data_IF_751679687343
#
_entry.id   IF_751679687343
#
_cell.length_a   1.000
_cell.length_b   1.000
_cell.length_c   1.000
_cell.angle_alpha   90.00
_cell.angle_beta   90.00
_cell.angle_gamma   90.00
#
_symmetry.space_group_name_H-M   'P 1'
#
loop_
_entity.id
_entity.type
_entity.pdbx_description
1 polymer ?
#
# COMPACT_ATOMS: atom_id res chain seq x y z
N UNK A 1 -14.79 17.45 51.21
CA UNK A 1 -16.03 16.42 50.19
C UNK A 1 -15.19 16.71 48.90
N UNK A 2 -14.37 16.33 48.33
CA UNK A 2 -13.92 16.51 47.02
C UNK A 2 -14.92 16.03 45.94
N UNK A 3 -15.56 17.00 45.31
CA UNK A 3 -16.59 17.17 44.42
C UNK A 3 -16.31 15.74 42.92
N UNK A 4 -17.23 14.23 43.13
CA UNK A 4 -17.26 13.90 42.16
C UNK A 4 -17.96 14.81 40.92
N UNK A 5 -17.10 15.11 40.21
CA UNK A 5 -17.05 15.82 38.83
C UNK A 5 -18.52 14.63 38.02
N UNK A 6 -19.69 15.52 38.10
CA UNK A 6 -20.87 14.58 37.10
C UNK A 6 -20.65 14.30 36.01
N UNK A 7 -19.30 14.00 35.29
CA UNK A 7 -19.87 14.48 33.63
C UNK A 7 -18.94 12.58 33.09
N UNK A 8 -19.36 11.79 34.34
CA UNK A 8 -19.10 10.97 32.94
C UNK A 8 -20.67 10.56 32.55
N UNK A 9 -20.69 11.07 31.55
CA UNK A 9 -21.69 9.85 30.36
C UNK A 9 -21.37 8.41 30.28
N UNK A 10 -22.30 7.38 30.23
CA UNK A 10 -22.66 5.80 29.80
C UNK A 10 -22.91 6.05 27.61
N UNK A 11 -23.20 7.65 27.44
CA UNK A 11 -23.56 7.94 26.26
C UNK A 11 -22.01 8.12 25.35
N UNK A 12 -21.72 7.23 24.60
CA UNK A 12 -20.65 6.78 23.84
C UNK A 12 -20.96 8.08 22.52
N UNK A 13 -20.56 9.37 22.88
CA UNK A 13 -20.72 10.27 21.73
C UNK A 13 -19.75 10.24 20.70
N UNK A 14 -20.23 10.09 19.12
CA UNK A 14 -19.71 10.07 18.25
C UNK A 14 -18.47 10.65 18.17
N UNK A 15 -17.14 10.17 17.93
CA UNK A 15 -16.05 10.48 18.19
C UNK A 15 -15.67 10.55 16.80
N UNK A 16 -15.43 12.41 16.96
CA UNK A 16 -14.68 12.96 15.39
C UNK A 16 -13.21 13.02 15.56
N UNK A 17 -12.43 12.75 14.63
CA UNK A 17 -11.29 12.82 14.32
C UNK A 17 -10.44 14.11 13.85
N UNK A 18 -9.49 14.22 14.04
CA UNK A 18 -8.78 15.17 13.32
C UNK A 18 -7.09 14.75 12.77
N UNK A 19 -6.47 15.94 12.05
CA UNK A 19 -5.57 15.16 11.74
C UNK A 19 -4.15 14.72 12.64
N UNK A 20 -4.23 15.55 13.61
CA UNK A 20 -3.70 15.32 14.82
C UNK A 20 -3.64 13.86 15.55
N UNK A 21 -4.76 13.49 15.41
CA UNK A 21 -5.45 11.72 15.92
C UNK A 21 -4.77 11.06 15.43
N UNK A 22 -4.18 11.27 13.98
CA UNK A 22 -3.10 10.29 13.37
C UNK A 22 -1.66 10.77 13.05
N UNK A 23 -1.10 11.65 13.73
CA UNK A 23 0.20 12.54 13.50
C UNK A 23 1.40 11.61 14.75
N UNK A 24 1.46 10.56 14.55
CA UNK A 24 2.91 9.44 15.43
C UNK A 24 3.81 10.66 15.81
N UNK A 25 5.04 9.97 15.67
CA UNK A 25 6.54 10.33 15.92
C UNK A 25 6.97 11.62 15.05
N UNK A 26 8.04 12.28 14.84
CA UNK A 26 8.22 13.04 14.26
C UNK A 26 9.06 12.45 12.93
N UNK A 27 8.59 12.56 11.77
CA UNK A 27 9.10 12.13 10.54
C UNK A 27 11.16 12.29 10.64
N UNK A 28 11.69 11.05 10.61
CA UNK A 28 13.61 11.28 10.47
C UNK A 28 14.12 10.93 9.00
N UNK A 29 13.08 10.96 7.99
CA UNK A 29 13.75 11.11 6.61
C UNK A 29 14.55 12.05 6.33
N UNK A 30 14.97 12.06 5.10
CA UNK A 30 15.99 12.95 4.68
C UNK A 30 15.03 14.34 4.11
N UNK A 31 15.22 15.41 4.23
CA UNK A 31 14.56 16.73 3.67
C UNK A 31 13.99 16.29 2.50
N UNK A 32 12.94 16.49 1.50
CA UNK A 32 12.85 16.03 0.19
C UNK A 32 12.34 14.65 -0.11
N UNK A 33 12.48 13.84 0.64
CA UNK A 33 12.14 12.32 0.39
C UNK A 33 10.42 12.55 0.43
N UNK A 34 10.06 11.81 -0.67
CA UNK A 34 8.79 11.41 -0.90
C UNK A 34 8.20 10.57 -0.10
N UNK A 35 8.33 9.98 0.66
CA UNK A 35 7.82 9.03 1.96
C UNK A 35 7.22 9.72 2.97
N UNK A 36 7.40 11.41 2.82
CA UNK A 36 6.68 12.50 3.86
C UNK A 36 5.53 12.88 3.06
N UNK A 37 5.67 12.68 1.73
CA UNK A 37 4.27 13.01 1.36
C UNK A 37 2.99 11.96 1.40
N UNK A 38 3.73 10.67 1.25
CA UNK A 38 2.26 9.42 0.79
C UNK A 38 2.41 9.45 2.65
N UNK A 39 3.21 9.51 3.92
CA UNK A 39 2.52 9.72 5.02
C UNK A 39 1.25 10.35 4.99
N UNK A 40 1.47 12.07 4.57
CA UNK A 40 0.40 12.70 4.70
C UNK A 40 -1.36 12.46 4.24
N UNK A 41 -0.65 11.81 2.95
CA UNK A 41 -1.75 11.33 2.10
C UNK A 41 -2.91 10.36 2.98
N UNK A 42 -2.01 9.42 3.46
CA UNK A 42 -2.41 8.54 4.76
C UNK A 42 -2.95 9.32 5.40
N UNK A 43 -2.49 9.73 6.53
CA UNK A 43 -3.01 10.57 7.79
C UNK A 43 -4.31 11.27 7.09
N UNK A 44 -4.10 12.12 5.69
CA UNK A 44 -5.46 13.05 5.67
C UNK A 44 -6.60 11.82 5.33
N UNK A 45 -6.29 10.82 4.64
CA UNK A 45 -7.29 9.83 4.43
C UNK A 45 -7.85 9.20 5.60
N UNK A 46 -7.27 8.88 6.35
CA UNK A 46 -7.79 8.54 7.89
C UNK A 46 -8.64 9.16 8.49
N UNK A 47 -8.18 10.52 8.25
CA UNK A 47 -9.08 12.08 9.45
C UNK A 47 -10.64 11.96 8.31
N UNK A 48 -10.30 12.20 6.96
CA UNK A 48 -11.29 12.61 5.61
C UNK A 48 -12.67 11.19 5.96
N UNK A 49 -12.26 9.84 5.75
CA UNK A 49 -12.84 8.71 6.31
C UNK A 49 -13.18 8.50 7.83
N UNK A 50 -12.96 9.49 8.54
CA UNK A 50 -13.02 9.45 10.22
C UNK A 50 -12.95 8.14 10.52
N UNK A 51 -11.40 6.91 10.05
CA UNK A 51 -11.00 5.88 10.44
C UNK A 51 -10.63 5.91 12.15
N UNK A 52 -11.38 4.94 12.82
CA UNK A 52 -10.87 4.58 14.75
C UNK A 52 -9.40 4.62 14.48
N UNK A 53 -8.59 5.48 14.98
CA UNK A 53 -7.31 5.15 15.39
C UNK A 53 -7.08 3.84 16.17
N UNK A 54 -8.02 3.12 16.71
CA UNK A 54 -7.46 2.08 17.42
C UNK A 54 -8.79 0.77 16.48
N UNK A 55 -8.92 1.14 15.65
CA UNK A 55 -9.07 -0.03 14.15
C UNK A 55 -8.51 0.19 13.16
N UNK A 56 -7.11 1.19 13.00
CA UNK A 56 -6.59 1.56 11.83
C UNK A 56 -5.30 0.77 12.06
N UNK A 57 -4.35 0.24 11.51
CA UNK A 57 -3.32 -0.52 12.10
C UNK A 57 -2.21 0.05 10.31
N UNK A 58 -1.20 0.47 10.96
CA UNK A 58 0.10 0.23 10.10
C UNK A 58 1.23 -1.15 9.94
N UNK A 59 1.35 -1.51 9.06
CA UNK A 59 2.18 -2.69 8.72
C UNK A 59 3.67 -2.52 8.38
N UNK A 60 4.65 -2.72 8.47
CA UNK A 60 6.17 -2.46 7.59
C UNK A 60 7.21 -3.49 7.62
N UNK A 61 7.89 -3.86 6.56
CA UNK A 61 9.05 -4.90 6.88
C UNK A 61 10.44 -3.76 7.86
N UNK A 62 11.56 -3.70 6.99
CA UNK A 62 12.53 -3.18 7.08
C UNK A 62 13.03 -2.30 5.83
N UNK A 63 13.50 -1.06 6.02
CA UNK A 63 13.53 0.52 5.64
C UNK A 63 13.49 1.75 5.93
N UNK A 64 13.82 2.78 4.63
CA UNK A 64 13.80 3.73 5.09
C UNK A 64 11.94 3.82 4.98
N UNK A 65 11.06 3.46 4.19
CA UNK A 65 9.64 3.38 4.38
C UNK A 65 9.12 2.66 5.04
N UNK A 66 9.55 1.55 5.17
CA UNK A 66 9.26 0.74 6.62
C UNK A 66 8.95 1.49 8.26
N UNK A 67 9.99 2.84 8.46
CA UNK A 67 9.62 3.60 9.51
C UNK A 67 7.78 4.05 9.52
N UNK A 68 7.31 3.92 8.79
CA UNK A 68 5.62 4.60 8.29
C UNK A 68 4.97 4.32 9.57
N UNK A 69 4.93 2.96 10.14
CA UNK A 69 4.12 2.51 11.13
C UNK A 69 4.81 3.82 12.56
N UNK A 70 5.67 4.09 12.29
CA UNK A 70 6.19 5.21 13.86
C UNK A 70 5.71 6.46 13.81
N UNK A 71 5.08 6.32 12.50
CA UNK A 71 4.32 8.13 12.06
C UNK A 71 3.35 8.10 12.31
N UNK A 72 2.38 6.84 12.56
CA UNK A 72 1.00 7.30 12.30
C UNK A 72 0.67 7.03 14.06
N UNK A 73 -0.10 7.52 14.50
CA UNK A 73 -1.19 7.76 15.69
C UNK A 73 -2.02 6.45 15.89
N UNK A 74 -1.69 5.21 15.50
CA UNK A 74 -2.57 4.30 15.18
C UNK A 74 -1.90 3.03 15.94
N UNK A 75 -2.20 2.03 15.80
CA UNK A 75 -1.78 0.64 15.81
C UNK A 75 -0.61 0.41 14.98
N UNK A 76 0.75 0.12 15.28
CA UNK A 76 1.28 -0.28 14.25
C UNK A 76 2.27 -1.75 14.60
N UNK A 77 2.96 -2.30 13.33
CA UNK A 77 3.46 -3.21 13.70
C UNK A 77 5.01 -3.05 12.51
N UNK A 78 5.94 -3.01 13.51
CA UNK A 78 7.31 -2.37 12.53
C UNK A 78 8.16 -4.29 12.46
N UNK A 79 7.74 -5.21 11.54
CA UNK A 79 8.84 -6.39 11.50
C UNK A 79 9.73 -6.67 10.75
N UNK A 80 10.07 -7.87 10.81
CA UNK A 80 11.08 -8.03 9.46
C UNK A 80 11.25 -7.94 8.05
N UNK A 81 12.41 -7.68 7.88
CA UNK A 81 12.46 -7.73 6.15
C UNK A 81 11.88 -8.40 5.59
N UNK A 82 10.80 -8.00 4.69
CA UNK A 82 10.38 -8.54 3.70
C UNK A 82 9.19 -9.77 4.12
N UNK A 83 8.89 -9.19 5.41
CA UNK A 83 7.90 -10.35 6.24
C UNK A 83 6.31 -9.21 6.69
N UNK A 84 6.37 -8.16 6.13
CA UNK A 84 5.29 -7.01 6.03
C UNK A 84 3.46 -7.86 5.97
N UNK A 85 3.83 -8.66 4.57
CA UNK A 85 2.54 -9.24 3.88
C UNK A 85 1.91 -10.52 4.74
N UNK A 86 2.90 -11.22 5.74
CA UNK A 86 2.55 -12.28 5.95
C UNK A 86 1.51 -12.18 7.32
N UNK A 87 2.36 -10.84 7.89
CA UNK A 87 2.34 -10.07 9.74
C UNK A 87 0.69 -9.77 9.14
N UNK A 88 0.55 -8.97 8.10
CA UNK A 88 -0.75 -7.96 7.51
C UNK A 88 -2.04 -9.21 6.97
N UNK A 89 -1.72 -9.99 6.73
CA UNK A 89 -2.30 -11.45 6.25
C UNK A 89 -3.11 -12.04 7.78
N UNK A 90 -1.94 -12.47 8.23
CA UNK A 90 -2.12 -12.96 10.00
C UNK A 90 -3.41 -12.29 10.76
N UNK A 91 -2.79 -10.70 10.82
CA UNK A 91 -4.05 -9.56 10.98
C UNK A 91 -5.28 -9.90 10.59
N UNK A 92 -5.21 -9.76 9.12
CA UNK A 92 -6.82 -9.81 8.23
C UNK A 92 -7.38 -11.34 8.86
N UNK A 93 -6.94 -11.93 8.55
CA UNK A 93 -7.40 -13.20 9.24
C UNK A 93 -8.27 -13.52 10.33
N UNK A 94 -8.01 -12.60 11.37
CA UNK A 94 -8.34 -12.86 12.77
C UNK A 94 -9.31 -11.31 13.10
N UNK A 95 -9.06 -10.57 12.71
CA UNK A 95 -9.40 -9.40 12.48
C UNK A 95 -9.83 -8.14 11.47
N UNK A 96 -10.97 -9.03 10.98
CA UNK A 96 -11.56 -9.07 9.04
C UNK A 96 -11.84 -7.20 9.91
N UNK A 97 -12.03 -6.63 10.65
CA UNK A 97 -13.31 -5.31 11.14
C UNK A 97 -11.62 -4.37 10.94
N UNK A 98 -10.43 -4.30 11.01
CA UNK A 98 -9.17 -3.78 11.19
C UNK A 98 -8.50 -2.92 9.76
N UNK A 99 -8.58 -1.71 9.44
CA UNK A 99 -8.44 -0.97 8.35
C UNK A 99 -6.77 -0.61 8.16
N UNK A 100 -6.21 -1.74 7.26
CA UNK A 100 -4.77 -2.34 7.23
C UNK A 100 -4.28 -1.86 5.83
N UNK A 101 -3.02 -0.74 6.59
CA UNK A 101 -1.88 -0.43 5.63
C UNK A 101 -1.50 -1.09 5.45
N UNK A 102 -0.21 -1.20 4.70
CA UNK A 102 1.21 -1.88 4.43
C UNK A 102 2.48 -1.37 3.47
N UNK A 103 3.64 -0.94 4.81
CA UNK A 103 4.57 -0.05 4.22
C UNK A 103 5.46 -0.77 3.46
N UNK A 104 5.88 -0.74 2.69
CA UNK A 104 6.96 -2.05 2.05
C UNK A 104 7.89 -1.08 1.43
N UNK A 105 9.22 -1.17 0.79
CA UNK A 105 9.98 -0.60 0.34
C UNK A 105 10.67 -1.53 -1.17
N UNK A 106 10.72 -1.14 -2.26
CA UNK A 106 11.06 -2.19 -3.72
C UNK A 106 11.77 -3.45 -3.18
N UNK A 107 13.13 -3.07 -2.32
CA UNK A 107 13.92 -3.93 -1.45
C UNK A 107 12.97 -5.03 -0.56
N UNK A 108 12.43 -4.45 0.28
CA UNK A 108 11.70 -5.56 1.22
C UNK A 108 10.82 -6.14 0.17
N UNK A 109 9.78 -5.81 -0.48
CA UNK A 109 8.89 -6.41 -1.42
C UNK A 109 9.74 -7.35 -2.46
N UNK A 110 9.80 -6.63 -3.47
CA UNK A 110 10.52 -7.20 -4.75
C UNK A 110 11.99 -8.26 -4.55
N UNK A 111 12.76 -7.95 -3.17
CA UNK A 111 13.41 -8.99 -2.91
C UNK A 111 13.35 -10.02 -2.18
N UNK A 112 13.35 -9.74 -0.81
CA UNK A 112 13.36 -10.95 0.31
C UNK A 112 11.83 -11.15 0.51
N UNK A 113 10.94 -10.16 0.46
CA UNK A 113 9.87 -10.69 0.39
C UNK A 113 9.14 -10.78 -0.78
N UNK A 114 9.73 -11.39 -2.22
CA UNK A 114 8.56 -11.83 -3.30
C UNK A 114 8.05 -12.69 -3.28
N UNK A 115 8.28 -14.17 -2.49
CA UNK A 115 7.55 -14.86 -2.46
C UNK A 115 6.19 -14.69 -1.51
N UNK A 116 6.40 -14.06 -0.69
CA UNK A 116 5.15 -13.12 0.06
C UNK A 116 4.10 -12.08 -0.54
N UNK A 117 4.71 -11.63 -1.48
CA UNK A 117 3.80 -10.87 -2.45
C UNK A 117 3.17 -11.33 -3.57
N UNK A 118 3.57 -12.60 -4.00
CA UNK A 118 3.06 -13.26 -5.09
C UNK A 118 1.54 -13.81 -3.89
N UNK A 119 1.91 -14.73 -3.19
CA UNK A 119 1.04 -15.43 -2.22
C UNK A 119 0.03 -13.59 -1.57
N UNK A 120 0.29 -13.12 -1.18
CA UNK A 120 -0.15 -12.02 -0.81
C UNK A 120 -1.20 -11.46 -1.69
N UNK A 121 -1.27 -11.25 -3.24
CA UNK A 121 -2.04 -10.86 -3.58
C UNK A 121 -2.82 -12.00 -4.28
N UNK A 122 -2.16 -13.22 -4.72
CA UNK A 122 -3.25 -14.77 -4.89
C UNK A 122 -4.37 -14.52 -3.77
N UNK A 123 -4.37 -14.31 -2.15
CA UNK A 123 -4.81 -14.04 -1.08
C UNK A 123 -5.97 -13.00 -1.08
N UNK A 124 -5.46 -11.74 -1.96
CA UNK A 124 -6.77 -11.02 -2.09
C UNK A 124 -7.17 -10.14 -0.81
N UNK A 125 -6.60 -10.18 0.59
CA UNK A 125 -7.42 -10.27 1.70
C UNK A 125 -7.14 -8.25 1.74
N UNK A 126 -8.51 -7.89 2.27
CA UNK A 126 -8.49 -6.62 2.18
C UNK A 126 -7.71 -5.59 2.91
N UNK A 127 -6.92 -5.11 1.98
CA UNK A 127 -5.70 -4.33 2.61
C UNK A 127 -5.27 -3.21 1.45
N UNK A 128 -4.65 -2.14 2.18
CA UNK A 128 -3.82 -1.20 1.32
C UNK A 128 -2.15 -1.44 1.07
N UNK A 129 -1.62 -1.69 0.13
CA UNK A 129 0.23 -1.88 0.11
C UNK A 129 0.49 -1.36 -0.89
N UNK A 130 1.35 -0.58 0.10
CA UNK A 130 2.01 1.03 -0.49
C UNK A 130 3.55 0.63 -0.71
N UNK A 131 4.14 0.28 -2.26
CA UNK A 131 5.26 -0.31 -2.53
C UNK A 131 5.81 1.54 -3.29
N UNK A 132 7.07 1.69 -1.63
CA UNK A 132 7.64 2.99 -1.83
C UNK A 132 8.71 2.28 -2.87
N UNK A 133 8.75 2.96 -4.01
CA UNK A 133 10.01 2.37 -5.22
C UNK A 133 10.86 3.42 -5.83
N UNK A 134 12.00 3.85 -4.45
CA UNK A 134 13.17 4.79 -4.81
C UNK A 134 14.56 3.60 -6.00
N UNK A 135 14.22 2.69 -6.18
CA UNK A 135 14.97 2.02 -7.03
C UNK A 135 16.46 1.90 -6.49
N UNK A 136 16.84 1.83 -4.73
CA UNK A 136 17.77 1.70 -4.52
C UNK A 136 17.38 1.30 -2.81
N UNK A 137 18.60 0.16 -2.33
CA UNK A 137 17.98 0.36 -0.90
C UNK A 137 18.95 1.41 -0.10
N UNK A 138 17.79 2.11 0.19
CA UNK A 138 18.20 3.81 1.06
C UNK A 138 18.71 3.73 2.32
N UNK A 139 17.94 2.32 2.82
CA UNK A 139 18.47 2.44 5.01
C UNK A 139 19.89 1.99 5.04
N UNK A 140 20.53 1.07 4.00
CA UNK A 140 21.53 0.03 3.92
C UNK A 140 22.62 1.18 3.20
N UNK A 141 22.64 2.15 2.93
CA UNK A 141 23.45 2.77 1.78
C UNK A 141 23.55 2.79 0.94
N UNK A 142 22.82 2.88 -0.52
CA UNK A 142 23.02 2.81 -1.88
C UNK A 142 23.17 1.49 -2.33
N UNK A 143 22.12 0.24 -1.86
CA UNK A 143 22.93 -0.91 -2.70
C UNK A 143 21.78 -1.05 -3.53
N UNK A 144 22.24 -1.87 -4.89
CA UNK A 144 21.36 -2.75 -5.96
C UNK A 144 19.81 -2.83 -5.49
N UNK A 145 18.90 -2.30 -5.82
CA UNK A 145 17.30 -3.48 -5.46
C UNK A 145 16.87 -4.17 -6.49
N UNK A 146 15.83 -4.63 -7.02
CA UNK A 146 15.64 -5.43 -7.84
C UNK A 146 15.05 -4.12 -8.58
N UNK A 147 14.62 -3.29 -8.55
CA UNK A 147 13.82 -2.01 -9.43
C UNK A 147 15.05 -1.16 -9.74
N UNK A 148 16.36 -1.34 -9.13
CA UNK A 148 17.29 0.16 -10.11
C UNK A 148 17.58 0.03 -11.47
N UNK A 149 17.50 0.73 -12.23
CA UNK A 149 17.72 0.71 -13.11
C UNK A 149 19.04 0.13 -13.69
N UNK A 150 19.09 -0.52 -14.91
CA UNK A 150 19.83 -1.00 -15.45
C UNK A 150 21.31 -0.03 -16.15
N UNK A 151 21.93 -0.19 -15.60
CA UNK A 151 23.74 0.79 -15.64
C UNK A 151 23.73 1.63 -14.41
N UNK A 152 22.91 1.78 -13.34
CA UNK A 152 22.82 2.18 -12.28
C UNK A 152 23.79 2.36 -11.38
N UNK A 153 25.04 2.58 -11.08
CA UNK A 153 25.94 2.80 -10.19
C UNK A 153 25.62 3.02 -8.76
N UNK A 154 25.62 1.42 -7.84
CA UNK A 154 25.84 1.91 -6.71
C UNK A 154 26.74 1.01 -5.97
N UNK A 155 27.05 1.63 -4.84
CA UNK A 155 27.94 0.23 -3.72
C UNK A 155 28.06 -1.24 -3.75
N UNK A 156 27.21 -1.82 -4.10
CA UNK A 156 27.56 -3.42 -4.47
C UNK A 156 27.12 -3.93 -6.11
N UNK A 157 27.08 -2.25 -6.90
CA UNK A 157 27.21 -2.61 -8.44
C UNK A 157 27.86 -1.34 -8.74
N UNK A 158 29.36 -1.25 -8.93
CA UNK A 158 30.19 0.05 -8.62
C UNK A 158 30.45 -0.32 -10.54
N UNK A 159 29.95 -1.32 -11.41
CA UNK A 159 30.28 -1.08 -12.66
C UNK A 159 28.29 -0.67 -13.48
N UNK A 160 28.03 -0.01 -12.43
CA UNK A 160 26.17 -0.43 -12.56
C UNK A 160 25.39 -1.52 -12.91
N UNK A 161 24.29 -1.97 -12.40
CA UNK A 161 23.83 -2.64 -12.21
C UNK A 161 23.61 -3.70 -13.50
N UNK A 162 23.55 -4.55 -13.40
CA UNK A 162 23.57 -5.72 -14.70
C UNK A 162 22.34 -6.29 -15.19
N UNK A 163 21.03 -6.16 -14.42
CA UNK A 163 20.29 -6.86 -14.23
C UNK A 163 19.68 -6.05 -15.18
N UNK A 164 18.06 -6.06 -15.81
CA UNK A 164 17.33 -5.34 -16.17
C UNK A 164 16.40 -5.43 -14.84
N UNK A 165 15.21 -3.52 -14.57
CA UNK A 165 14.59 -3.52 -13.45
C UNK A 165 13.66 -4.69 -13.48
N UNK A 166 13.23 -5.06 -12.38
CA UNK A 166 12.18 -5.84 -12.18
C UNK A 166 10.51 -4.62 -12.17
N UNK A 167 9.55 -4.76 -12.77
CA UNK A 167 8.38 -4.20 -12.89
C UNK A 167 7.52 -4.45 -12.37
N UNK A 168 7.32 -4.10 -11.01
CA UNK A 168 6.40 -4.27 -9.75
C UNK A 168 5.03 -4.44 -10.36
N UNK A 169 4.75 -3.35 -10.90
CA UNK A 169 3.44 -3.60 -11.52
C UNK A 169 2.63 -4.63 -12.92
N UNK A 170 3.51 -4.87 -13.40
CA UNK A 170 3.46 -5.85 -14.38
C UNK A 170 3.58 -6.92 -14.14
N UNK A 171 4.55 -7.24 -12.87
CA UNK A 171 4.47 -8.70 -12.01
C UNK A 171 3.08 -8.72 -10.92
N UNK A 172 2.86 -7.68 -10.50
CA UNK A 172 1.43 -7.85 -9.79
C UNK A 172 0.62 -8.03 -11.04
N UNK A 173 0.24 -7.70 -11.56
CA UNK A 173 -0.79 -7.84 -12.99
C UNK A 173 -0.60 -9.48 -13.54
N UNK A 174 0.72 -10.22 -13.51
CA UNK A 174 0.66 -11.62 -14.31
C UNK A 174 -0.04 -12.37 -12.73
N UNK A 175 -0.34 -11.73 -12.08
CA UNK A 175 -0.65 -12.78 -10.68
C UNK A 175 -2.76 -13.25 -10.83
N UNK A 176 -2.75 -14.11 -10.59
CA UNK A 176 -3.74 -14.67 -10.40
C UNK A 176 -4.43 -14.43 -9.06
N UNK A 177 -6.09 -13.83 -9.56
CA UNK A 177 -6.90 -13.17 -8.26
C UNK A 177 -6.21 -12.12 -7.88
N UNK A 178 -5.03 -11.21 -8.61
CA UNK A 178 -4.72 -9.98 -8.81
C UNK A 178 -6.52 -9.09 -8.58
N UNK A 179 -6.88 -8.01 -7.95
CA UNK A 179 -8.32 -7.21 -7.65
C UNK A 179 -7.93 -5.99 -7.76
N UNK A 180 -6.37 -5.15 -7.61
CA UNK A 180 -6.37 -3.74 -7.85
C UNK A 180 -4.80 -3.51 -7.79
N UNK A 181 -4.99 -2.73 -8.81
CA UNK A 181 -3.23 -2.34 -9.38
C UNK A 181 -3.08 -0.80 -9.40
N UNK A 182 -2.18 0.06 -8.83
CA UNK A 182 -2.39 1.46 -9.25
C UNK A 182 -0.74 1.81 -9.13
N UNK A 183 -0.42 3.21 -9.99
CA UNK A 183 0.82 3.71 -9.94
C UNK A 183 0.51 5.23 -9.66
N UNK A 184 1.42 6.10 -9.09
CA UNK A 184 1.51 6.70 -8.89
C UNK A 184 3.01 7.78 -8.45
N UNK A 185 3.33 9.40 -8.46
CA UNK A 185 4.69 9.83 -8.35
C UNK A 185 4.33 10.42 -6.70
N UNK A 186 4.98 10.33 -5.96
CA UNK A 186 5.22 11.59 -4.85
C UNK A 186 5.23 12.78 -4.89
N UNK A 187 5.68 13.15 -5.95
CA UNK A 187 5.72 14.77 -5.92
C UNK A 187 4.07 15.71 -7.41
N UNK A 188 3.48 14.65 -6.69
CA UNK A 188 1.99 15.00 -7.05
C UNK A 188 1.04 14.46 -6.17
N UNK A 189 1.16 14.93 -4.95
CA UNK A 189 0.01 15.25 -3.81
C UNK A 189 -1.46 14.87 -3.93
N UNK A 190 -1.96 15.49 -4.64
CA UNK A 190 -3.13 15.59 -5.37
C UNK A 190 -3.45 13.97 -5.87
N UNK A 191 -2.77 13.59 -6.89
CA UNK A 191 -2.71 12.28 -7.42
C UNK A 191 -2.32 10.81 -6.29
N UNK A 192 -1.31 11.22 -5.31
CA UNK A 192 -1.03 9.99 -4.58
C UNK A 192 -2.46 10.24 -3.46
N UNK A 193 -2.79 11.24 -3.20
CA UNK A 193 -4.22 11.16 -2.39
C UNK A 193 -5.09 10.40 -3.04
N UNK A 194 -5.86 11.13 -3.94
CA UNK A 194 -6.90 10.22 -4.92
C UNK A 194 -6.41 8.88 -5.26
N UNK A 195 -5.35 8.50 -5.42
CA UNK A 195 -4.81 6.86 -5.78
C UNK A 195 -5.50 6.33 -4.28
N UNK A 196 -4.44 6.47 -3.40
CA UNK A 196 -4.68 5.70 -2.25
C UNK A 196 -6.15 5.56 -1.53
N UNK A 197 -6.84 6.78 -2.18
CA UNK A 197 -8.20 6.64 -1.57
C UNK A 197 -9.18 5.87 -2.22
N UNK A 198 -9.03 5.81 -3.67
CA UNK A 198 -9.49 4.25 -4.43
C UNK A 198 -8.85 2.97 -3.99
N UNK A 199 -7.72 2.88 -3.61
CA UNK A 199 -7.28 1.71 -3.08
C UNK A 199 -7.64 1.58 -1.87
N UNK A 200 -7.96 2.40 -1.07
CA UNK A 200 -8.87 2.21 0.15
C UNK A 200 -10.29 1.76 0.08
N UNK A 201 -11.38 1.81 -0.98
CA UNK A 201 -12.28 1.80 -1.19
C UNK A 201 -12.35 0.72 -2.07
N UNK A 202 -11.40 -0.19 -2.26
CA UNK A 202 -11.33 -1.32 -3.13
C UNK A 202 -11.59 -2.17 -2.23
N UNK A 203 -12.45 -3.29 -2.19
CA UNK A 203 -12.65 -4.59 -1.28
C UNK A 203 -11.70 -5.61 -1.87
N UNK A 204 -10.51 -6.07 -1.67
CA UNK A 204 -9.43 -6.70 -1.39
C UNK A 204 -7.97 -6.16 -1.68
N UNK A 205 -7.35 -7.09 -1.59
CA UNK A 205 -5.75 -6.49 -2.02
C UNK A 205 -5.13 -5.64 -2.73
N UNK A 206 -5.03 -4.28 -2.20
CA UNK A 206 -4.68 -3.03 -3.50
C UNK A 206 -2.96 -2.76 -3.15
N UNK A 207 -2.50 -3.02 -4.42
CA UNK A 207 -1.30 -3.16 -4.75
C UNK A 207 -1.40 -1.54 -5.55
N UNK A 208 -0.37 -0.40 -4.43
CA UNK A 208 -0.29 0.35 -4.96
C UNK A 208 1.10 0.94 -5.56
N UNK A 209 2.07 0.60 -6.73
CA UNK A 209 3.29 1.69 -6.60
C UNK A 209 2.87 2.81 -6.50
N UNK A 210 4.30 3.57 -5.53
CA UNK A 210 4.70 5.06 -5.66
C UNK A 210 6.10 5.30 -6.05
N UNK A 211 6.26 5.64 -7.00
CA UNK A 211 7.71 6.16 -7.65
C UNK A 211 7.82 7.07 -6.69
N UNK A 212 8.89 6.84 -5.66
CA UNK A 212 9.35 7.75 -4.30
C UNK A 212 10.55 8.44 -4.20
N UNK A 213 10.56 9.44 -4.68
CA UNK A 213 12.45 10.52 -4.41
C UNK A 213 13.00 10.22 -3.48
N UNK A 214 14.11 9.38 -3.84
CA UNK A 214 15.00 9.35 -2.54
C UNK A 214 16.32 10.75 -2.97
N UNK A 215 15.73 11.60 -2.00
CA UNK A 215 17.43 12.29 -2.35
C UNK A 215 18.08 12.39 -2.06
N UNK A 216 18.92 11.33 -1.69
CA UNK A 216 20.42 10.98 -1.33
C UNK A 216 21.23 10.46 -1.88
N UNK A 217 20.34 9.23 -2.65
CA UNK A 217 21.14 7.99 -3.52
C UNK A 217 20.20 8.11 -4.89
N UNK A 218 19.57 8.40 -5.20
CA UNK A 218 18.38 8.40 -6.43
C UNK A 218 17.71 9.84 -6.58
N UNK A 219 18.44 10.55 -6.86
CA UNK A 219 18.03 12.19 -7.02
C UNK A 219 17.42 12.20 -8.36
N UNK A 220 18.67 12.09 -9.19
CA UNK A 220 18.75 11.81 -10.32
C UNK A 220 17.66 10.88 -11.18
N UNK A 221 16.99 10.08 -10.93
CA UNK A 221 17.03 8.67 -11.19
C UNK A 221 15.11 9.23 -11.87
N UNK A 222 14.24 10.19 -11.14
CA UNK A 222 13.31 10.72 -11.64
C UNK A 222 13.26 12.27 -11.82
N UNK A 223 14.37 12.73 -12.66
CA UNK A 223 14.31 13.86 -12.69
C UNK A 223 14.33 14.41 -13.96
N UNK A 224 14.29 14.13 -15.07
CA UNK A 224 13.66 14.37 -16.29
C UNK A 224 11.97 14.12 -15.90
N UNK A 225 11.27 13.31 -15.43
CA UNK A 225 9.87 13.03 -15.41
C UNK A 225 9.21 14.43 -14.28
N UNK A 226 10.26 14.99 -13.82
CA UNK A 226 9.81 15.90 -12.44
C UNK A 226 9.92 16.85 -13.16
N UNK A 227 10.94 17.68 -14.47
CA UNK A 227 11.28 18.46 -15.03
C UNK A 227 10.34 18.55 -16.49
N UNK A 228 9.82 17.57 -16.93
CA UNK A 228 9.28 17.16 -17.90
C UNK A 228 7.80 16.58 -17.95
N UNK A 229 6.86 16.75 -17.52
CA UNK A 229 5.59 16.00 -16.87
C UNK A 229 4.67 15.27 -18.61
N UNK A 230 5.52 15.56 -19.44
CA UNK A 230 5.21 14.75 -21.41
C UNK A 230 6.07 13.36 -20.86
N UNK A 231 6.55 12.94 -19.88
CA UNK A 231 7.03 11.80 -19.97
C UNK A 231 6.00 11.18 -18.97
N UNK A 232 5.37 11.69 -18.25
CA UNK A 232 4.30 10.85 -17.47
C UNK A 232 3.01 10.82 -18.64
N UNK A 233 2.81 9.41 -18.15
CA UNK A 233 1.11 9.55 -18.93
C UNK A 233 0.38 9.24 -17.60
N UNK A 234 -0.75 9.81 -17.87
CA UNK A 234 -2.21 9.65 -16.93
C UNK A 234 -3.30 8.70 -17.79
N UNK A 235 -3.49 7.93 -16.88
CA UNK A 235 -4.34 6.91 -17.55
C UNK A 235 -5.79 7.46 -16.94
N UNK A 236 -6.95 7.55 -17.72
CA UNK A 236 -8.27 7.82 -17.30
C UNK A 236 -9.08 7.25 -17.42
N UNK A 237 -10.08 6.98 -17.23
CA UNK A 237 -11.07 6.81 -17.23
C UNK A 237 -12.31 7.04 -15.95
N UNK A 238 -13.74 6.99 -16.62
CA UNK A 238 -14.76 7.13 -15.42
C UNK A 238 -14.61 6.21 -14.46
N UNK A 239 -14.32 4.88 -13.96
CA UNK A 239 -13.99 4.16 -13.09
C UNK A 239 -12.84 4.13 -12.38
N UNK A 240 -12.15 5.05 -13.11
CA UNK A 240 -10.70 5.50 -12.94
C UNK A 240 -10.11 6.50 -11.79
N UNK A 241 -8.78 6.76 -11.62
CA UNK A 241 -8.28 7.28 -10.12
C UNK A 241 -9.12 9.30 -10.55
N UNK A 242 -9.80 9.24 -9.69
CA UNK A 242 -11.05 10.87 -9.52
C UNK A 242 -9.95 11.83 -8.85
N UNK A 243 -8.98 12.12 -9.41
CA UNK A 243 -8.19 13.14 -8.89
C UNK A 243 -8.68 14.85 -9.30
N UNK A 244 -8.35 15.79 -8.57
CA UNK A 244 -8.71 17.16 -9.25
C UNK A 244 -8.06 17.26 -10.69
N UNK A 245 -9.11 17.60 -11.71
CA UNK A 245 -8.37 18.01 -13.01
C UNK A 245 -7.43 19.57 -12.28
N UNK A 246 -6.83 20.12 -11.59
CA UNK A 246 -6.20 21.35 -11.51
C UNK A 246 -4.89 20.72 -10.98
N UNK A 247 -4.98 19.66 -10.16
CA UNK A 247 -4.00 18.62 -9.81
C UNK A 247 -2.94 17.67 -11.31
N UNK A 248 -3.51 17.33 -12.30
CA UNK A 248 -3.01 16.39 -13.06
C UNK A 248 -3.54 17.51 -14.84
N UNK A 249 -4.01 18.78 -14.24
CA UNK A 249 -3.72 19.25 -15.90
C UNK A 249 -2.17 19.26 -16.38
N UNK A 250 -1.60 19.59 -15.74
CA UNK A 250 -0.21 19.38 -15.78
C UNK A 250 0.76 18.32 -17.04
N UNK A 251 -0.04 17.09 -17.03
CA UNK A 251 0.13 15.44 -17.45
C UNK A 251 -0.80 15.82 -19.12
N UNK A 252 -0.56 16.51 -20.02
CA UNK A 252 -0.31 16.32 -21.65
C UNK A 252 -0.72 14.85 -21.98
N UNK A 253 -0.38 14.32 -21.73
CA UNK A 253 0.21 13.10 -22.31
C UNK A 253 -0.73 11.88 -21.33
N UNK A 254 -2.46 11.89 -21.98
CA UNK A 254 -3.07 11.03 -21.89
C UNK A 254 -3.60 9.63 -22.25
N UNK A 255 -4.04 8.37 -21.73
CA UNK A 255 -4.45 7.58 -22.36
C UNK A 255 -5.76 7.07 -21.47
N UNK A 256 -6.83 6.62 -22.25
CA UNK A 256 -8.00 6.16 -21.58
C UNK A 256 -8.16 4.82 -21.52
N UNK A 257 -8.25 4.23 -20.72
CA UNK A 257 -8.33 2.57 -20.41
C UNK A 257 -9.12 2.34 -19.53
N UNK A 258 -9.67 1.12 -19.78
CA UNK A 258 -11.17 0.41 -18.76
C UNK A 258 -9.91 -0.46 -17.97
N UNK A 259 -10.30 -0.24 -16.47
CA UNK A 259 -9.31 -1.09 -15.46
C UNK A 259 -10.19 -2.09 -15.11
N UNK A 260 -11.20 -2.84 -16.16
CA UNK A 260 -11.26 -3.74 -15.93
C UNK A 260 -10.36 -5.03 -16.93
N UNK A 261 -10.01 -4.61 -18.29
CA UNK A 261 -9.53 -4.98 -19.45
C UNK A 261 -7.86 -4.98 -18.32
N UNK A 262 -7.57 -6.26 -18.38
CA UNK A 262 -5.86 -6.88 -17.79
C UNK A 262 -5.41 -7.00 -18.85
N UNK A 263 -5.13 -7.57 -19.64
CA UNK A 263 -4.65 -7.20 -21.47
C UNK A 263 -4.22 -5.80 -21.73
N UNK A 264 -4.59 -4.80 -21.35
CA UNK A 264 -4.48 -3.61 -21.53
C UNK A 264 -3.76 -3.10 -20.50
N UNK A 265 -4.21 -3.44 -19.67
CA UNK A 265 -3.21 -2.87 -18.39
C UNK A 265 -2.06 -3.53 -18.11
N UNK A 266 -1.90 -4.94 -18.76
CA UNK A 266 -0.36 -5.39 -18.55
C UNK A 266 0.32 -4.64 -20.15
N UNK A 267 0.19 -4.16 -21.23
CA UNK A 267 0.37 -2.94 -22.04
C UNK A 267 0.96 -2.00 -21.45
N UNK A 268 0.20 -1.26 -20.70
CA UNK A 268 0.82 0.02 -20.27
C UNK A 268 1.71 0.18 -19.26
N UNK A 269 1.47 -0.78 -18.42
CA UNK A 269 2.60 -1.17 -17.54
C UNK A 269 3.56 -1.48 -17.74
N UNK A 270 3.95 -2.07 -18.79
CA UNK A 270 5.09 -2.32 -19.96
C UNK A 270 5.77 -1.10 -19.84
N UNK A 271 5.40 -0.41 -20.72
CA UNK A 271 5.51 1.11 -20.85
C UNK A 271 6.44 0.92 -22.18
N UNK A 272 5.14 1.09 -22.81
CA UNK A 272 5.77 2.09 -24.27
C UNK A 272 6.35 3.20 -24.50
N UNK A 273 7.61 3.57 -25.20
CA UNK A 273 8.09 5.18 -24.97
C UNK A 273 8.69 5.35 -24.00
N UNK A 274 8.60 4.75 -22.89
CA UNK A 274 9.69 5.16 -21.69
C UNK A 274 8.90 6.05 -21.03
N UNK A 275 7.78 6.61 -20.77
CA UNK A 275 6.94 7.19 -20.16
C UNK A 275 6.40 6.60 -19.00
N UNK A 276 6.48 7.37 -17.46
CA UNK A 276 5.80 6.67 -16.83
C UNK A 276 4.27 6.75 -16.39
N UNK A 277 3.44 5.87 -16.57
CA UNK A 277 2.14 5.59 -16.59
C UNK A 277 1.88 5.89 -14.86
N UNK A 278 0.77 6.78 -14.97
CA UNK A 278 0.27 6.76 -12.93
C UNK A 278 -1.36 6.94 -13.71
N UNK A 279 -2.05 6.32 -12.45
CA UNK A 279 -3.36 6.16 -12.57
C UNK A 279 -3.66 4.83 -11.55
N UNK A 280 -5.00 4.42 -12.36
CA UNK A 280 -5.72 3.09 -11.90
C UNK A 280 -5.68 2.10 -12.86
N UNK A 281 -4.67 0.79 -13.06
CA UNK A 281 -3.96 -0.09 -13.87
C UNK A 281 -5.32 -1.32 -14.23
N UNK A 282 -5.87 -1.81 -12.95
CA UNK A 282 -6.93 -2.65 -12.93
C UNK A 282 -7.60 -2.96 -11.67
N UNK A 283 -9.15 -2.77 -11.95
CA UNK A 283 -9.74 -3.04 -10.59
C UNK A 283 -10.83 -4.25 -11.21
N UNK A 284 -10.86 -5.51 -10.53
CA UNK A 284 -12.12 -6.43 -10.16
C UNK A 284 -12.80 -6.66 -8.93
N UNK A 285 -13.52 -6.15 -8.57
CA UNK A 285 -13.85 -6.15 -6.98
C UNK A 285 -14.75 -7.21 -6.56
N UNK A 286 -15.04 -8.14 -7.82
CA UNK A 286 -15.76 -8.95 -7.26
C UNK A 286 -14.74 -10.55 -7.10
N UNK A 287 -13.43 -10.25 -6.90
CA UNK A 287 -12.37 -11.51 -6.47
C UNK A 287 -12.44 -11.63 -5.48
N UNK A 288 -12.72 -13.43 -5.12
CA UNK A 288 -12.60 -14.25 -4.00
C UNK A 288 -11.68 -13.71 -3.16
N UNK A 289 -11.91 -13.01 -1.88
CA UNK A 289 -11.14 -12.73 -0.94
C UNK A 289 -10.75 -13.77 0.43
N UNK A 290 -9.51 -13.97 0.98
CA UNK A 290 -9.16 -15.40 1.16
C UNK A 290 -9.76 -15.13 2.90
N UNK A 291 -9.97 -13.76 3.47
CA UNK A 291 -10.48 -14.11 4.81
C UNK A 291 -11.92 -13.83 4.77
N UNK A 292 -12.56 -13.80 3.64
CA UNK A 292 -14.57 -14.10 3.85
C UNK A 292 -13.99 -16.05 4.10
N UNK A 293 -12.88 -16.78 4.22
CA UNK A 293 -13.62 -17.79 4.44
C UNK A 293 -12.33 -18.56 6.03
N UNK A 294 -11.43 -17.34 6.02
CA UNK A 294 -10.72 -17.39 6.95
C UNK A 294 -11.42 -17.41 8.36
N UNK A 295 -12.30 -16.23 7.89
CA UNK A 295 -12.96 -15.23 9.57
C UNK A 295 -14.98 -16.29 9.11
N UNK A 296 -14.50 -17.10 9.11
CA UNK A 296 -15.90 -18.45 9.21
C UNK A 296 -15.83 -18.57 10.72
N UNK A 297 -17.06 -18.64 11.23
CA UNK A 297 -17.00 -19.07 13.02
C UNK A 297 -15.97 -18.54 13.85
N UNK A 298 -15.82 -16.72 13.47
CA UNK A 298 -14.88 -15.89 14.29
C UNK A 298 -16.19 -15.50 15.38
N UNK A 299 -17.22 -15.29 14.99
CA UNK A 299 -18.51 -14.89 15.93
C UNK A 299 -19.23 -15.98 16.58
N UNK A 300 -18.86 -17.42 16.26
CA UNK A 300 -19.07 -18.53 17.70
C UNK A 300 -19.23 -18.10 18.78
N UNK A 301 -20.28 -18.50 19.52
CA UNK A 301 -20.03 -18.04 21.11
C UNK A 301 -19.19 -19.70 21.58
N UNK A 302 -18.52 -19.35 22.65
CA UNK A 302 -17.70 -20.29 23.24
C UNK A 302 -18.65 -21.59 23.24
N UNK A 303 -19.94 -22.19 24.07
CA UNK A 303 -21.14 -23.09 23.90
C UNK A 303 -21.50 -23.29 22.29
N UNK A 304 -20.95 -22.76 20.90
CA UNK A 304 -22.00 -22.74 19.71
C UNK A 304 -20.60 -24.19 19.55
N UNK A 305 -18.87 -23.60 19.37
CA UNK A 305 -17.80 -23.78 19.47
C UNK A 305 -17.57 -25.27 20.50
N UNK A 306 -18.12 -25.31 21.40
CA UNK A 306 -18.02 -26.88 22.30
C UNK A 306 -19.57 -27.47 21.41
N UNK A 307 -20.15 -27.32 21.19
CA UNK A 307 -21.63 -28.29 20.00
C UNK A 307 -20.89 -28.33 19.29
N UNK A 308 -20.05 -27.70 18.39
CA UNK A 308 -19.49 -28.40 16.84
C UNK A 308 -18.09 -29.33 17.28
N UNK A 309 -17.20 -29.21 18.09
CA UNK A 309 -16.72 -29.90 18.44
C UNK A 309 -16.97 -31.65 18.91
N UNK A 310 -18.09 -31.49 19.92
CA UNK A 310 -18.73 -32.35 20.42
C UNK A 310 -19.54 -33.42 19.42
N UNK A 311 -20.06 -32.47 18.61
CA UNK A 311 -20.78 -33.27 17.31
C UNK A 311 -19.88 -34.07 16.34
N UNK A 312 -18.44 -33.14 16.05
CA UNK A 312 -18.24 -33.71 15.73
C UNK A 312 -17.03 -35.32 15.89
N UNK A 313 -16.69 -35.07 17.50
CA UNK A 313 -16.79 -36.37 17.91
C UNK A 313 -17.48 -37.08 17.91
N UNK A 314 -18.50 -36.78 18.27
CA UNK A 314 -19.59 -37.82 17.88
C UNK A 314 -19.59 -38.82 16.78
N UNK A 315 -19.23 -38.31 15.44
CA UNK A 315 -18.87 -39.45 14.54
C UNK A 315 -17.98 -40.48 14.89
N UNK A 316 -17.12 -40.04 15.14
CA UNK A 316 -15.93 -40.51 15.45
C UNK A 316 -16.27 -41.90 16.93
N UNK A 317 -17.42 -41.76 17.67
CA UNK A 317 -18.21 -42.84 18.72
C UNK A 317 -17.84 -44.10 17.83
N UNK A 318 -17.23 -45.19 18.57
CA UNK A 318 -17.66 -46.34 18.39
C UNK A 318 -18.68 -47.35 18.87
#
# INVERSE_FOLDING_TARGET
>A
MFGLKKDWSLDVLPRYFTLEDYEGGVARWCPGCGDHGVLAAVQRICRDEQLPPEKTIAVSGIGCSSRFPHYMHTYGFHGLHGRPLPVACGIKSRRPDLFVWVATGDGDCCSIGAGHWIHAVRYNMNMVVMLFDNNVYGLTKNQTSPTSKQGQVTNTSPRGAWLPPLNPTLTTLGMANVSFVAQTVDWNPVHVHATLLAAFHHPGFSFVRIFQRCPQYTSGVFEAAQRDPSLIQLVEHERGIQADPAGTKMYTTRIEHDPGDIEQARHIAHGENGCLSIGLLFQDPERPRYEDMTTQGLDMTTEEKVRALEAEFDRFAI
#
